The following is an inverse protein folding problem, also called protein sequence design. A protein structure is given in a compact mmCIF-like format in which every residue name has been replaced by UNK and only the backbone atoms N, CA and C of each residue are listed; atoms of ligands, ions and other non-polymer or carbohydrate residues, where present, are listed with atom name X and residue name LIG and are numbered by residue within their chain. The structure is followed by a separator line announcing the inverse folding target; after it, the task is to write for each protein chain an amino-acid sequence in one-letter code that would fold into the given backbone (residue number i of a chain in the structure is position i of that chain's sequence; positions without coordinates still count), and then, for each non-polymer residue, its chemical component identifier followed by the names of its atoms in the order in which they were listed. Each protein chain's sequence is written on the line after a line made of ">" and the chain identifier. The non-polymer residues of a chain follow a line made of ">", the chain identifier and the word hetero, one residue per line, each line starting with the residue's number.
data_IF_690399465256
#
_entry.id   IF_690399465256
#
_cell.length_a   1.000
_cell.length_b   1.000
_cell.length_c   1.000
_cell.angle_alpha   90.00
_cell.angle_beta   90.00
_cell.angle_gamma   90.00
#
_symmetry.space_group_name_H-M   'P 1'
#
loop_
_entity.id
_entity.type
_entity.pdbx_description
1 polymer ?
#
# COMPACT_ATOMS: atom_id res chain seq x y z
N UNK A 1 -14.35 27.76 -3.46
CA UNK A 1 -13.46 26.57 -2.99
C UNK A 1 -13.66 25.38 -1.71
N UNK A 2 -14.52 25.91 -0.64
CA UNK A 2 -14.99 25.52 -0.21
C UNK A 2 -16.09 24.36 -0.23
N UNK A 3 -17.06 24.88 -1.35
CA UNK A 3 -18.46 23.58 -1.64
C UNK A 3 -18.00 22.58 -2.20
N UNK A 4 -16.87 22.59 -3.12
CA UNK A 4 -16.32 21.70 -3.54
C UNK A 4 -15.26 20.51 -2.74
N UNK A 5 -14.51 21.00 -2.05
CA UNK A 5 -13.94 20.48 -1.10
C UNK A 5 -15.23 19.74 0.19
N UNK A 6 -16.43 20.27 0.51
CA UNK A 6 -17.04 19.74 1.00
C UNK A 6 -17.88 18.20 0.36
N UNK A 7 -18.19 18.88 -0.71
CA UNK A 7 -19.22 17.73 -1.67
C UNK A 7 -18.36 16.64 -1.79
N UNK A 8 -16.78 16.61 -2.16
CA UNK A 8 -15.74 15.94 -2.25
C UNK A 8 -15.99 14.87 -0.80
N UNK A 9 -15.81 15.47 0.16
CA UNK A 9 -15.59 14.53 1.92
C UNK A 9 -16.80 13.78 2.54
N UNK A 10 -17.73 14.86 1.63
CA UNK A 10 -19.21 13.94 1.99
C UNK A 10 -19.68 12.56 1.02
N UNK A 11 -18.82 13.07 -0.28
CA UNK A 11 -19.05 11.48 -1.05
C UNK A 11 -18.06 10.42 -0.71
N UNK A 12 -17.28 10.35 -0.31
CA UNK A 12 -15.87 9.61 0.00
C UNK A 12 -16.32 9.27 1.24
N UNK A 13 -17.23 10.05 1.98
CA UNK A 13 -17.36 9.57 3.57
C UNK A 13 -18.44 8.37 3.51
N UNK A 14 -19.54 8.68 2.30
CA UNK A 14 -20.66 7.74 1.83
C UNK A 14 -19.99 6.40 1.46
N UNK A 15 -19.35 6.60 0.14
CA UNK A 15 -18.47 5.08 -0.29
C UNK A 15 -17.88 4.71 0.89
N UNK A 16 -16.96 5.28 1.77
CA UNK A 16 -16.61 4.41 2.84
C UNK A 16 -17.36 3.60 3.91
N UNK A 17 -18.70 4.19 4.35
CA UNK A 17 -19.63 3.65 5.14
C UNK A 17 -20.21 2.39 4.25
N UNK A 18 -20.81 2.74 2.92
CA UNK A 18 -21.46 2.00 2.16
C UNK A 18 -20.15 0.23 2.26
N UNK A 19 -18.61 0.74 2.07
CA UNK A 19 -17.52 -0.08 1.68
C UNK A 19 -17.79 -1.06 3.19
N UNK A 20 -18.01 -0.29 4.23
CA UNK A 20 -18.00 -1.01 5.86
C UNK A 20 -19.02 -1.69 6.06
N UNK A 21 -20.32 -1.84 5.34
CA UNK A 21 -21.53 -2.22 5.50
C UNK A 21 -21.58 -3.77 4.64
N UNK A 22 -21.40 -3.46 3.08
CA UNK A 22 -20.68 -4.57 2.96
C UNK A 22 -19.99 -5.67 3.29
N UNK A 23 -18.82 -5.13 3.38
CA UNK A 23 -17.89 -6.13 4.03
C UNK A 23 -17.56 -6.96 2.99
N UNK A 24 -16.08 -7.89 3.54
CA UNK A 24 -16.01 -9.08 2.81
C UNK A 24 -15.10 -8.92 1.17
N UNK A 25 -15.36 -9.22 0.34
CA UNK A 25 -14.64 -8.84 -1.29
C UNK A 25 -14.72 -7.82 -1.29
N UNK A 26 -15.57 -6.83 -1.01
CA UNK A 26 -16.01 -5.47 -1.62
C UNK A 26 -15.30 -4.42 -0.53
N UNK A 27 -15.28 -4.69 0.69
CA UNK A 27 -14.04 -3.98 1.50
C UNK A 27 -12.48 -4.43 0.96
N UNK A 28 -12.41 -5.71 0.71
CA UNK A 28 -10.28 -6.01 0.64
C UNK A 28 -10.25 -5.65 -0.86
N UNK A 29 -11.42 -5.18 -2.06
CA UNK A 29 -11.04 -5.48 -2.70
C UNK A 29 -10.48 -3.06 -3.16
N UNK A 30 -10.89 -2.43 -2.34
CA UNK A 30 -11.26 -0.90 -2.58
C UNK A 30 -9.85 -0.93 -1.29
N UNK A 31 -9.52 -1.48 -0.42
CA UNK A 31 -8.41 -1.48 -0.08
C UNK A 31 -7.00 -2.10 -0.21
N UNK A 32 -7.13 -3.05 -0.81
CA UNK A 32 -6.14 -3.18 -1.85
C UNK A 32 -5.62 -2.43 -2.93
N UNK A 33 -6.50 -1.77 -3.52
CA UNK A 33 -6.15 -0.79 -4.71
C UNK A 33 -5.63 0.52 -3.80
N UNK A 34 -6.64 1.37 -2.87
CA UNK A 34 -5.71 2.31 -2.30
C UNK A 34 -4.86 2.12 -1.75
N UNK A 35 -4.15 0.56 -1.17
CA UNK A 35 -3.05 0.57 -0.52
C UNK A 35 -1.61 0.42 -1.62
N UNK A 36 -2.40 0.32 -3.11
CA UNK A 36 -0.99 0.16 -3.85
C UNK A 36 -0.95 1.87 -4.26
N UNK A 37 -1.89 2.50 -4.62
CA UNK A 37 -1.97 3.98 -4.78
C UNK A 37 -1.68 4.43 -4.02
N UNK A 38 -1.37 4.33 -2.56
CA UNK A 38 -1.15 5.06 -1.99
C UNK A 38 0.69 5.09 -1.28
N UNK A 39 0.91 3.31 -1.69
CA UNK A 39 2.41 3.05 -1.64
C UNK A 39 3.50 3.79 -2.85
N UNK A 40 2.46 3.62 -4.31
CA UNK A 40 3.04 4.14 -5.25
C UNK A 40 3.45 5.92 -5.05
N UNK A 41 2.48 6.90 -4.36
CA UNK A 41 2.67 7.93 -3.83
C UNK A 41 3.66 8.46 -2.71
N UNK A 42 3.84 7.20 -2.06
CA UNK A 42 4.65 7.68 -1.14
C UNK A 42 6.01 7.43 -1.59
N UNK A 43 6.18 6.23 -2.17
CA UNK A 43 7.80 5.99 -3.26
C UNK A 43 8.32 7.04 -4.03
N UNK A 44 7.27 7.81 -4.80
CA UNK A 44 7.53 9.15 -5.61
C UNK A 44 7.71 10.06 -4.59
N UNK A 45 6.67 10.13 -3.52
CA UNK A 45 7.50 11.26 -2.42
C UNK A 45 8.27 10.93 -1.78
N UNK A 46 8.86 9.69 -1.49
CA UNK A 46 10.13 9.66 -0.88
C UNK A 46 11.72 9.81 -2.07
N UNK A 47 11.38 10.41 -3.23
CA UNK A 47 12.09 10.22 -4.58
C UNK A 47 13.16 8.85 -4.45
N UNK A 48 12.60 7.67 -3.88
CA UNK A 48 13.13 6.17 -4.19
C UNK A 48 12.95 6.18 -5.68
N UNK A 49 12.25 6.81 -5.85
CA UNK A 49 12.17 6.56 -7.83
C UNK A 49 13.20 8.12 -8.45
N UNK A 50 14.74 7.68 -8.61
CA UNK A 50 15.59 8.73 -9.00
C UNK A 50 14.89 9.03 -10.30
N UNK A 51 14.71 7.57 -11.55
CA UNK A 51 14.58 7.96 -12.58
C UNK A 51 13.25 7.49 -13.30
N UNK A 52 12.33 8.42 -13.60
CA UNK A 52 11.29 8.34 -14.44
C UNK A 52 10.64 6.80 -14.99
N UNK A 53 11.87 6.66 -15.46
CA UNK A 53 12.09 5.50 -16.82
C UNK A 53 11.92 3.86 -15.80
N UNK A 54 12.89 3.77 -14.54
CA UNK A 54 12.51 2.18 -14.00
C UNK A 54 12.22 2.17 -13.18
N UNK A 55 11.13 1.17 -12.73
CA UNK A 55 10.35 0.92 -11.64
C UNK A 55 11.87 0.05 -10.55
N UNK A 56 11.86 0.99 -9.94
CA UNK A 56 13.01 0.47 -8.49
C UNK A 56 12.50 -0.62 -8.13
N UNK A 57 13.99 -1.39 -7.66
CA UNK A 57 13.51 -3.31 -7.20
C UNK A 57 12.46 -2.40 -5.59
N UNK A 58 12.55 -1.20 -4.86
CA UNK A 58 11.83 -1.22 -3.96
C UNK A 58 10.41 -1.03 -4.29
N UNK A 59 10.03 -0.60 -5.20
CA UNK A 59 8.46 -0.67 -5.50
C UNK A 59 7.94 -1.72 -5.88
N UNK A 60 8.87 -2.97 -6.73
CA UNK A 60 8.38 -4.13 -6.59
C UNK A 60 8.23 -4.96 -5.81
N UNK A 61 8.71 -4.68 -4.97
CA UNK A 61 9.24 -4.84 -3.26
C UNK A 61 8.07 -4.95 -2.66
N UNK A 62 7.80 -3.34 -2.60
CA UNK A 62 6.21 -3.46 -2.22
C UNK A 62 4.85 -3.29 -2.84
N UNK A 63 5.04 -3.57 -4.01
CA UNK A 63 3.36 -3.88 -4.59
C UNK A 63 3.41 -5.63 -4.21
N UNK A 64 4.57 -6.44 -4.41
CA UNK A 64 4.42 -7.83 -4.23
C UNK A 64 4.04 -8.26 -2.51
N UNK A 65 4.56 -7.18 -1.82
CA UNK A 65 4.09 -6.91 -0.07
C UNK A 65 2.74 -6.70 0.23
N UNK A 66 2.29 -5.76 -0.48
CA UNK A 66 0.98 -5.08 -0.27
C UNK A 66 -0.67 -6.05 -0.16
N UNK A 67 0.49 -6.95 -2.09
CA UNK A 67 -0.48 -7.65 -2.19
C UNK A 67 -0.55 -9.11 -1.55
N UNK A 68 0.65 -9.92 -1.17
CA UNK A 68 0.75 -10.72 -0.67
C UNK A 68 -0.32 -10.56 0.63
N UNK A 69 0.25 -9.22 1.42
CA UNK A 69 -0.16 -9.15 2.81
C UNK A 69 -2.13 -9.23 2.49
N UNK A 70 -2.71 -8.54 1.62
CA UNK A 70 -4.08 -8.71 0.79
C UNK A 70 -4.80 -10.07 0.84
N UNK A 71 -3.49 -10.71 0.19
CA UNK A 71 -4.10 -12.15 0.40
C UNK A 71 -4.29 -13.05 1.13
N UNK A 72 -3.06 -12.88 1.98
CA UNK A 72 -2.97 -13.56 3.14
C UNK A 72 -4.18 -13.38 4.09
N UNK A 73 -4.82 -12.12 4.47
CA UNK A 73 -5.67 -11.89 4.68
C UNK A 73 -7.29 -11.75 4.06
N UNK A 74 -7.33 -11.98 3.16
CA UNK A 74 -8.52 -12.66 2.36
C UNK A 74 -8.59 -14.11 2.98
N UNK A 75 -7.31 -15.09 2.79
CA UNK A 75 -7.49 -16.25 2.81
C UNK A 75 -7.48 -16.89 4.30
N UNK A 76 -6.73 -16.02 4.97
CA UNK A 76 -6.63 -16.63 6.47
C UNK A 76 -6.49 -15.62 7.15
N UNK A 77 -7.54 -15.59 8.20
CA UNK A 77 -7.66 -14.52 8.99
C UNK A 77 -6.68 -14.48 10.61
N UNK A 78 -5.46 -15.52 10.53
CA UNK A 78 -4.77 -15.78 11.66
C UNK A 78 -3.87 -14.47 11.74
N UNK A 79 -4.05 -14.06 13.16
CA UNK A 79 -3.44 -12.72 13.11
C UNK A 79 -1.97 -13.00 13.08
N UNK A 80 -1.59 -14.57 13.75
CA UNK A 80 0.23 -14.60 13.78
C UNK A 80 0.87 -14.63 12.40
N UNK A 81 0.19 -15.25 11.75
CA UNK A 81 0.28 -14.70 9.80
C UNK A 81 0.59 -13.79 9.00
N UNK A 82 -0.45 -12.88 9.74
CA UNK A 82 -0.38 -11.45 9.06
C UNK A 82 0.54 -10.64 9.71
N UNK A 83 0.67 -10.59 10.98
CA UNK A 83 2.14 -9.86 11.45
C UNK A 83 3.59 -10.82 11.26
N UNK A 84 3.46 -11.78 10.65
CA UNK A 84 4.84 -12.51 10.07
C UNK A 84 4.76 -11.95 8.40
N UNK A 85 4.02 -12.01 8.07
CA UNK A 85 3.82 -10.82 6.63
C UNK A 85 4.86 -9.94 6.64
N UNK A 86 3.73 -9.39 7.60
CA UNK A 86 4.17 -7.80 8.41
C UNK A 86 6.02 -7.71 8.26
N UNK A 87 6.38 -8.12 8.81
CA UNK A 87 7.64 -8.34 10.03
C UNK A 87 8.33 -8.92 8.45
N UNK A 88 7.85 -9.82 7.56
CA UNK A 88 8.87 -10.20 6.54
C UNK A 88 9.21 -9.08 5.63
N UNK A 89 7.85 -8.54 5.15
CA UNK A 89 8.20 -7.28 3.93
C UNK A 89 9.09 -5.85 4.70
N UNK A 90 8.77 -5.81 5.74
CA UNK A 90 9.46 -4.80 6.37
C UNK A 90 11.28 -5.05 6.48
N UNK A 91 11.49 -6.34 7.07
CA UNK A 91 12.69 -7.27 6.68
C UNK A 91 13.46 -7.51 5.10
N UNK A 92 12.33 -7.44 3.98
CA UNK A 92 13.25 -7.33 2.79
C UNK A 92 12.84 -5.87 2.33
N UNK A 93 12.15 -4.97 2.72
CA UNK A 93 12.56 -3.31 2.20
C UNK A 93 13.80 -3.04 2.96
N UNK A 94 14.11 -3.41 4.28
CA UNK A 94 15.40 -2.97 4.99
C UNK A 94 17.08 -4.12 4.36
N UNK A 95 16.41 -5.33 3.76
CA UNK A 95 17.50 -5.83 3.15
C UNK A 95 18.00 -5.14 1.24
N UNK A 96 16.40 -4.70 0.94
CA UNK A 96 17.34 -4.17 -0.28
C UNK A 96 17.32 -2.65 -0.09
N UNK A 97 17.04 -1.79 0.82
CA UNK A 97 17.89 -0.78 1.28
C UNK A 97 19.16 -1.01 1.59
N UNK A 98 19.66 -1.76 2.18
CA UNK A 98 20.72 -1.93 2.65
C UNK A 98 22.03 -2.68 1.16
N UNK A 99 21.03 -3.84 0.57
CA UNK A 99 21.60 -4.00 -0.71
C UNK A 99 21.64 -3.10 -1.68
N UNK A 100 21.00 -1.81 -1.60
CA UNK A 100 20.68 -1.10 -2.99
C UNK A 100 22.03 0.58 -2.08
N UNK A 101 22.62 0.53 -1.05
CA UNK A 101 23.32 0.71 -1.05
C UNK A 101 24.89 1.25 -1.85
N UNK A 102 24.98 2.26 -2.73
CA UNK A 102 24.70 3.65 -2.33
C UNK A 102 23.70 4.42 -2.67
N UNK A 103 22.79 3.76 -3.49
CA UNK A 103 22.18 4.63 -4.81
C UNK A 103 20.76 5.32 -4.17
N UNK A 104 20.17 4.73 -2.68
CA UNK A 104 19.43 5.76 -1.60
C UNK A 104 20.03 6.70 -0.95
N UNK A 105 20.63 7.64 -1.80
CA UNK A 105 20.62 8.63 -0.23
C UNK A 105 19.66 9.59 0.09
N UNK A 106 19.24 9.16 1.43
CA UNK A 106 18.30 10.09 1.88
C UNK A 106 19.15 11.20 2.67
#
# INVERSE_FOLDING_TARGET
>A
MFWTRLLSGIVLLAIALATFSFGNVFLAVPLWLISLIAYRELTKALKCATDEKKFNALEWIGFVGVTAYYATLFFTRDHTLLLMCIVALFMAEMFCYVAAFPKYQA
#
